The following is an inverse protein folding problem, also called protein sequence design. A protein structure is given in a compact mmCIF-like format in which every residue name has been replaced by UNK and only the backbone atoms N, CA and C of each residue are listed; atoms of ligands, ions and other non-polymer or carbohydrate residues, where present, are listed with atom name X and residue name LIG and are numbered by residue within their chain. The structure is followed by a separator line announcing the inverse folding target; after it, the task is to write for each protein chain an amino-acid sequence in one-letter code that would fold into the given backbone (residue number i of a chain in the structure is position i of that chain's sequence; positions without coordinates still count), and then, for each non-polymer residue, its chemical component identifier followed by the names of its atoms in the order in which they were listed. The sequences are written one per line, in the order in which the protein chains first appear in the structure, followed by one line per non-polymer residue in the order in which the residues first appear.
data_IF_443136492454
#
_entry.id   IF_443136492454
#
_cell.length_a   1.000
_cell.length_b   1.000
_cell.length_c   1.000
_cell.angle_alpha   90.00
_cell.angle_beta   90.00
_cell.angle_gamma   90.00
#
_symmetry.space_group_name_H-M   'P 1'
#
loop_
_entity.id
_entity.type
_entity.pdbx_description
1 polymer ?
#
# COMPACT_ATOMS: atom_id res chain seq x y z
N UNK A 1 -6.85 11.24 0.53
CA UNK A 1 -7.36 9.73 -0.33
C UNK A 1 -6.64 8.90 0.66
N UNK A 2 -6.71 7.65 1.08
CA UNK A 2 -6.28 6.73 1.36
C UNK A 2 -6.14 5.18 0.05
N UNK A 3 -5.01 5.08 -0.36
CA UNK A 3 -5.03 3.96 -1.57
C UNK A 3 -4.58 2.28 -0.64
N UNK A 4 -5.23 1.52 -0.62
CA UNK A 4 -4.59 0.34 -0.24
C UNK A 4 -3.56 -0.84 -1.68
N UNK A 5 -2.95 0.13 -1.70
CA UNK A 5 -1.73 -0.90 -2.20
C UNK A 5 -0.12 -0.11 -1.93
N UNK A 6 0.72 -0.88 -2.46
CA UNK A 6 1.86 -0.69 -2.17
C UNK A 6 2.74 0.43 -3.17
N UNK A 7 3.22 1.67 -3.08
CA UNK A 7 3.21 2.91 -3.79
C UNK A 7 4.45 2.77 -4.68
N UNK A 8 5.63 2.04 -3.93
CA UNK A 8 6.76 1.42 -4.22
C UNK A 8 7.11 0.12 -3.93
N UNK A 9 8.18 -0.01 -4.64
CA UNK A 9 8.83 -1.97 -4.46
C UNK A 9 10.12 -1.23 -3.36
N UNK A 10 10.33 -2.77 -2.81
CA UNK A 10 11.79 -2.64 -1.66
C UNK A 10 12.67 -1.99 -2.62
N UNK A 11 13.46 -1.02 -1.96
CA UNK A 11 15.21 -0.58 -2.46
C UNK A 11 16.31 -0.28 -1.60
N UNK A 12 16.12 0.17 -0.56
CA UNK A 12 17.10 0.45 0.76
C UNK A 12 18.01 -0.77 0.76
N UNK A 13 16.95 -1.82 1.58
CA UNK A 13 17.76 -2.81 1.82
C UNK A 13 18.30 -3.73 0.31
N UNK A 14 17.61 -3.75 -0.90
CA UNK A 14 17.89 -4.47 -2.06
C UNK A 14 19.10 -3.33 -3.00
N UNK A 15 19.15 -2.59 -2.71
CA UNK A 15 20.37 -1.58 -3.20
C UNK A 15 19.77 -0.80 -4.86
N UNK A 16 18.23 -1.59 -5.62
CA UNK A 16 17.53 -1.19 -6.61
C UNK A 16 16.36 -1.82 -6.47
N UNK A 17 15.12 -1.02 -7.19
CA UNK A 17 14.04 -1.61 -6.98
C UNK A 17 13.77 -2.95 -7.70
N UNK A 18 14.34 -3.00 -8.79
CA UNK A 18 14.95 -3.90 -9.80
C UNK A 18 15.96 -4.48 -10.13
N UNK A 19 17.07 -5.06 -9.29
CA UNK A 19 18.59 -5.24 -8.98
C UNK A 19 18.37 -5.80 -10.71
N UNK A 20 19.52 -5.64 -11.17
CA UNK A 20 20.31 -5.94 -12.39
C UNK A 20 19.23 -6.09 -13.96
N UNK A 21 18.12 -4.87 -14.01
CA UNK A 21 17.42 -4.48 -14.96
C UNK A 21 16.95 -3.29 -14.68
N UNK A 22 17.16 -2.56 -13.59
CA UNK A 22 17.07 -0.74 -14.11
C UNK A 22 17.87 -0.07 -12.95
N UNK A 23 18.40 1.31 -14.04
CA UNK A 23 18.90 2.26 -12.56
C UNK A 23 18.02 2.57 -11.92
N UNK A 24 16.78 2.53 -11.75
CA UNK A 24 15.77 3.33 -10.62
C UNK A 24 16.62 4.13 -9.98
N UNK A 25 16.13 5.49 -9.65
CA UNK A 25 16.95 5.84 -8.10
C UNK A 25 15.55 6.27 -7.30
N UNK A 26 14.62 7.00 -8.03
CA UNK A 26 13.27 6.99 -6.99
C UNK A 26 12.10 6.14 -7.13
N UNK A 27 10.98 6.34 -6.93
CA UNK A 27 9.88 5.65 -6.88
C UNK A 27 9.23 6.25 -7.82
N UNK A 28 9.55 7.78 -7.81
CA UNK A 28 8.95 7.79 -9.80
C UNK A 28 9.64 7.33 -10.80
N UNK A 29 10.81 7.01 -10.64
CA UNK A 29 11.47 6.59 -11.78
C UNK A 29 10.95 5.03 -12.29
N UNK A 30 10.38 4.27 -11.15
CA UNK A 30 9.90 3.20 -10.63
C UNK A 30 8.32 2.96 -11.41
N UNK A 31 7.58 4.12 -11.17
CA UNK A 31 6.41 4.38 -12.01
C UNK A 31 6.93 4.13 -13.37
N UNK A 32 7.11 5.29 -13.48
CA UNK A 32 7.11 5.57 -15.09
C UNK A 32 7.56 4.32 -15.71
N UNK A 33 9.28 3.79 -15.18
CA UNK A 33 8.95 2.07 -16.03
C UNK A 33 8.36 1.10 -15.81
N UNK A 34 7.94 0.92 -14.75
CA UNK A 34 6.70 0.21 -14.47
C UNK A 34 5.30 0.38 -15.52
N UNK A 35 4.66 1.70 -15.59
CA UNK A 35 3.85 1.78 -17.06
C UNK A 35 4.16 2.08 -18.20
N UNK A 36 5.64 2.44 -18.65
CA UNK A 36 6.34 1.85 -19.95
C UNK A 36 6.46 0.54 -20.52
N UNK A 37 7.04 -0.49 -19.14
CA UNK A 37 6.84 -1.58 -19.42
C UNK A 37 5.81 -2.69 -19.04
N UNK A 38 3.95 -2.01 -19.10
CA UNK A 38 3.01 -2.29 -19.02
C UNK A 38 1.78 -2.69 -20.28
N UNK A 39 1.64 -3.97 -20.65
CA UNK A 39 0.94 -3.56 -21.92
C UNK A 39 -0.86 -3.39 -21.42
N UNK A 40 -0.96 -4.13 -20.64
CA UNK A 40 -2.28 -4.55 -20.20
C UNK A 40 -2.97 -3.25 -20.03
N UNK A 41 -4.78 -3.40 -20.03
CA UNK A 41 -5.91 -2.54 -20.03
C UNK A 41 -5.71 -2.20 -19.29
N UNK A 42 -6.76 -0.87 -18.50
CA UNK A 42 -7.02 -0.41 -17.33
C UNK A 42 -6.25 -0.14 -16.45
N UNK A 43 -5.10 0.16 -16.53
CA UNK A 43 -3.95 0.01 -15.78
C UNK A 43 -3.69 -0.98 -15.15
N UNK A 44 -4.00 -2.38 -15.87
CA UNK A 44 -3.11 -3.43 -15.23
C UNK A 44 -1.74 -3.88 -15.14
N UNK A 45 -1.22 -4.53 -14.67
CA UNK A 45 0.23 -4.93 -14.76
C UNK A 45 0.64 -6.09 -14.28
N UNK A 46 -0.32 -7.17 -15.01
CA UNK A 46 -0.23 -8.70 -15.01
C UNK A 46 0.77 -9.16 -16.23
N UNK A 47 0.99 -8.32 -17.19
CA UNK A 47 2.21 -8.72 -18.28
C UNK A 47 3.30 -8.10 -17.80
N UNK A 48 3.54 -6.88 -16.57
CA UNK A 48 4.82 -6.65 -15.98
C UNK A 48 5.85 -7.85 -15.40
N UNK A 49 4.75 -8.31 -14.34
CA UNK A 49 5.02 -9.32 -13.46
C UNK A 49 5.69 -11.15 -14.34
N UNK A 50 4.35 -11.46 -15.29
CA UNK A 50 4.82 -12.12 -15.78
C UNK A 50 6.06 -12.04 -16.64
N UNK A 51 7.02 -11.37 -17.81
CA UNK A 51 7.99 -11.43 -17.81
C UNK A 51 9.00 -11.07 -17.33
N UNK A 52 8.90 -11.33 -15.95
CA UNK A 52 9.90 -10.78 -14.95
C UNK A 52 9.60 -12.25 -14.25
N UNK A 53 9.31 -12.90 -14.35
CA UNK A 53 8.86 -13.69 -12.97
C UNK A 53 10.27 -14.77 -13.37
N UNK A 54 9.98 -15.49 -11.32
CA UNK A 54 11.64 -16.55 -11.55
C UNK A 54 12.89 -15.37 -11.28
N UNK A 55 12.85 -14.33 -12.33
CA UNK A 55 14.06 -13.36 -12.00
C UNK A 55 13.90 -12.17 -11.32
N UNK A 56 12.63 -11.48 -10.62
CA UNK A 56 11.89 -10.81 -9.98
C UNK A 56 10.96 -10.92 -8.71
N UNK A 57 10.22 -11.73 -9.58
CA UNK A 57 9.00 -12.15 -9.23
C UNK A 57 8.65 -13.33 -8.70
N UNK A 58 8.28 -13.74 -7.71
CA UNK A 58 7.38 -15.70 -7.17
C UNK A 58 6.00 -15.79 -7.67
N UNK A 59 6.43 -16.19 -8.55
CA UNK A 59 4.31 -17.17 -9.21
C UNK A 59 4.32 -18.36 -8.65
N UNK A 60 5.24 -18.95 -8.40
CA UNK A 60 5.12 -20.22 -8.14
C UNK A 60 6.35 -21.02 -7.79
N UNK A 61 6.44 -22.27 -7.39
CA UNK A 61 7.36 -23.45 -7.15
C UNK A 61 8.26 -23.60 -7.97
N UNK A 62 7.74 -23.37 -9.40
CA UNK A 62 9.11 -23.69 -10.33
C UNK A 62 10.30 -22.43 -10.41
N UNK A 63 9.44 -21.28 -9.89
CA UNK A 63 10.76 -20.20 -9.91
C UNK A 63 11.88 -20.08 -8.82
N UNK A 64 12.19 -21.25 -8.15
CA UNK A 64 12.97 -21.02 -7.23
C UNK A 64 12.33 -21.30 -5.80
N UNK A 65 13.78 -21.05 -4.62
CA UNK A 65 12.84 -21.06 -3.38
C UNK A 65 12.50 -19.47 -2.95
N UNK A 66 10.95 -19.73 -2.57
CA UNK A 66 10.14 -18.23 -2.64
C UNK A 66 10.94 -17.59 -1.39
N UNK A 67 11.79 -18.05 -0.64
CA UNK A 67 12.73 -16.96 0.17
C UNK A 67 13.75 -15.84 -0.14
N UNK A 68 14.01 -16.37 -1.79
CA UNK A 68 15.10 -15.33 -2.57
C UNK A 68 14.35 -14.01 -3.09
N UNK A 69 13.16 -13.89 -3.00
CA UNK A 69 12.35 -13.24 -3.39
C UNK A 69 11.85 -12.34 -2.40
N UNK A 70 12.13 -13.08 -1.19
CA UNK A 70 11.32 -12.05 0.19
C UNK A 70 11.88 -10.57 0.88
N UNK A 71 11.88 -9.85 -0.19
CA UNK A 71 12.56 -8.40 0.45
C UNK A 71 11.23 -7.34 0.53
N UNK A 72 11.76 -6.58 1.43
CA UNK A 72 10.24 -6.38 2.21
C UNK A 72 10.93 -4.23 2.41
N UNK A 73 10.16 -3.67 2.10
CA UNK A 73 10.05 -1.75 2.53
C UNK A 73 10.36 -1.89 3.67
N UNK A 74 11.48 -0.37 4.04
CA UNK A 74 11.64 0.02 5.69
C UNK A 74 10.52 -0.08 6.73
N UNK A 75 9.39 0.56 6.23
CA UNK A 75 7.98 0.92 6.34
C UNK A 75 7.45 -0.83 7.00
N UNK A 76 7.45 -1.47 5.72
CA UNK A 76 7.03 -3.01 6.58
C UNK A 76 7.91 -3.66 7.77
N UNK A 77 9.17 -3.64 7.83
CA UNK A 77 9.87 -3.77 8.83
C UNK A 77 10.08 -3.48 10.06
N UNK A 78 9.20 -2.03 10.06
CA UNK A 78 9.27 -0.83 11.16
C UNK A 78 8.03 -1.52 12.62
N UNK A 79 7.86 -2.44 12.60
CA UNK A 79 7.16 -2.87 13.43
C UNK A 79 8.09 -3.71 14.07
N UNK A 80 8.60 -4.22 13.48
CA UNK A 80 9.96 -5.61 13.99
C UNK A 80 9.30 -6.81 14.22
N UNK A 81 9.12 -7.50 13.08
CA UNK A 81 8.40 -8.93 12.66
C UNK A 81 7.04 -9.18 13.47
N UNK A 82 6.23 -8.06 14.19
CA UNK A 82 5.25 -8.18 14.71
C UNK A 82 3.92 -8.40 13.70
N UNK A 83 4.32 -7.83 12.73
CA UNK A 83 3.25 -8.54 11.41
C UNK A 83 4.50 -9.15 10.47
N UNK A 84 3.67 -10.17 9.29
CA UNK A 84 3.58 -10.70 8.43
C UNK A 84 3.48 -9.95 6.75
N UNK A 85 4.15 -9.09 7.00
CA UNK A 85 4.20 -8.27 5.52
C UNK A 85 3.98 -9.12 4.43
N UNK A 86 3.30 -9.61 3.29
CA UNK A 86 3.75 -9.73 1.96
C UNK A 86 4.71 -8.71 1.58
N UNK A 87 5.38 -9.20 0.77
CA UNK A 87 6.05 -8.24 -0.05
C UNK A 87 5.39 -8.47 -1.74
N UNK A 88 5.43 -7.10 -2.42
CA UNK A 88 5.15 -6.88 -3.75
C UNK A 88 5.53 -8.08 -4.78
N UNK A 89 7.16 -8.64 -4.45
CA UNK A 89 7.63 -9.35 -5.15
C UNK A 89 7.08 -11.11 -5.20
N UNK A 90 6.54 -11.23 -3.70
CA UNK A 90 5.37 -12.24 -3.93
C UNK A 90 4.46 -11.86 -4.31
N UNK A 91 4.34 -12.77 -5.72
CA UNK A 91 3.09 -12.45 -6.89
C UNK A 91 2.17 -13.68 -6.41
N UNK A 92 2.46 -14.82 -5.23
CA UNK A 92 1.46 -16.09 -5.53
C UNK A 92 0.23 -15.66 -4.62
N UNK A 93 -0.64 -16.38 -5.22
CA UNK A 93 -1.77 -16.59 -4.29
C UNK A 93 -3.37 -15.44 -5.10
N UNK A 94 -4.31 -15.47 -3.90
CA UNK A 94 -5.35 -14.76 -4.30
C UNK A 94 -5.51 -13.70 -3.86
N UNK A 95 -4.10 -12.99 -2.79
CA UNK A 95 -4.00 -11.80 -2.54
C UNK A 95 -3.93 -10.41 -3.33
N UNK A 96 -3.45 -10.88 -5.00
CA UNK A 96 -2.75 -10.10 -5.94
C UNK A 96 -2.21 -9.05 -5.56
N UNK A 97 -1.56 -8.43 -4.21
CA UNK A 97 -0.91 -6.97 -3.41
C UNK A 97 0.14 -7.06 -4.57
N UNK A 98 0.80 -7.62 -5.45
CA UNK A 98 1.92 -7.84 -6.18
C UNK A 98 1.69 -6.71 -7.88
N UNK A 99 0.45 -7.63 -8.26
CA UNK A 99 -0.32 -7.11 -9.18
C UNK A 99 -1.10 -5.52 -9.04
N UNK A 100 -1.65 -5.74 -7.73
CA UNK A 100 -2.72 -4.50 -7.46
C UNK A 100 -1.28 -3.01 -7.29
N UNK A 101 -0.59 -3.20 -6.39
CA UNK A 101 0.47 -2.28 -6.12
C UNK A 101 1.18 -2.41 -7.54
N UNK A 102 2.09 -2.85 -8.26
CA UNK A 102 2.01 -2.45 -9.51
C UNK A 102 1.26 -1.71 -10.46
N UNK A 103 -0.27 -2.20 -10.69
CA UNK A 103 -1.02 -0.85 -11.14
C UNK A 103 -1.34 -0.14 -10.70
N UNK A 104 -1.31 0.47 -9.87
CA UNK A 104 -1.45 1.50 -8.38
C UNK A 104 0.01 2.08 -8.81
N UNK A 105 1.28 1.76 -9.13
CA UNK A 105 2.49 2.48 -9.61
C UNK A 105 2.01 2.92 -10.93
N UNK A 106 1.20 2.19 -11.41
CA UNK A 106 0.90 2.99 -13.51
C UNK A 106 -0.38 4.24 -12.88
N UNK A 107 -1.13 3.86 -11.97
CA UNK A 107 -1.98 4.98 -11.38
C UNK A 107 -1.24 6.22 -10.95
N UNK A 108 -0.13 6.02 -10.46
CA UNK A 108 0.59 7.20 -9.84
C UNK A 108 1.43 7.70 -10.83
N UNK A 109 2.01 7.05 -11.48
CA UNK A 109 2.45 7.91 -12.89
C UNK A 109 1.64 8.86 -13.54
N UNK A 110 0.72 8.73 -13.96
CA UNK A 110 -0.23 9.08 -14.83
C UNK A 110 -0.97 10.57 -13.89
N UNK A 111 -1.25 10.29 -12.20
CA UNK A 111 -1.41 11.47 -11.53
C UNK A 111 -0.49 11.86 -10.66
N UNK A 112 1.05 11.62 -11.11
CA UNK A 112 2.13 12.37 -10.45
C UNK A 112 2.18 14.15 -11.20
N UNK A 113 1.82 15.21 -10.53
CA UNK A 113 2.31 16.63 -10.44
C UNK A 113 0.50 16.79 -10.76
N UNK A 114 -0.21 16.35 -10.73
CA UNK A 114 -1.95 16.65 -10.39
C UNK A 114 -1.78 16.40 -9.11
N UNK A 115 -1.94 15.48 -8.68
CA UNK A 115 -2.17 15.59 -7.07
C UNK A 115 -0.95 15.09 -6.39
N UNK A 116 -0.82 15.67 -5.76
CA UNK A 116 0.25 15.13 -4.38
C UNK A 116 0.08 13.69 -3.90
N UNK A 117 1.39 13.48 -3.84
CA UNK A 117 1.19 12.07 -3.36
C UNK A 117 2.18 11.81 -2.03
N UNK A 118 2.35 11.69 -0.97
CA UNK A 118 2.69 11.15 0.14
C UNK A 118 3.63 9.91 0.46
N UNK A 119 4.24 9.85 0.85
CA UNK A 119 5.62 10.79 1.43
C UNK A 119 6.68 11.54 0.35
N UNK A 120 6.31 11.38 -1.31
CA UNK A 120 6.91 11.48 -2.29
C UNK A 120 6.69 13.12 -2.53
N UNK A 121 5.66 13.66 -2.13
CA UNK A 121 5.48 15.36 -2.41
C UNK A 121 5.36 15.79 -1.20
N UNK A 122 5.24 16.91 -0.64
CA UNK A 122 4.96 17.44 0.32
C UNK A 122 3.68 17.74 0.83
N UNK A 123 3.24 17.69 2.14
CA UNK A 123 1.79 17.71 2.41
C UNK A 123 1.33 18.88 1.69
N UNK A 124 0.34 19.17 1.06
CA UNK A 124 -0.63 20.33 0.74
C UNK A 124 -1.48 21.10 2.10
N UNK A 125 -1.35 21.94 2.11
CA UNK A 125 -1.98 23.24 2.98
C UNK A 125 -3.64 23.15 3.39
N UNK A 126 -3.79 22.81 1.91
CA UNK A 126 -5.12 22.55 1.61
C UNK A 126 -5.68 21.70 0.27
N UNK A 127 -6.59 21.34 0.09
CA UNK A 127 -7.37 20.36 -1.52
C UNK A 127 -6.82 18.95 -0.75
N UNK A 128 -6.53 17.99 -2.04
CA UNK A 128 -6.83 16.77 -1.97
C UNK A 128 -5.00 15.74 -1.86
N UNK A 129 -4.69 15.11 -1.43
CA UNK A 129 -3.51 13.99 -1.35
C UNK A 129 -3.88 12.49 -1.15
N UNK A 130 -2.52 12.36 -1.94
CA UNK A 130 -2.85 10.59 -1.69
C UNK A 130 -1.76 9.97 -1.14
N UNK A 131 -2.14 8.95 -0.03
CA UNK A 131 -1.91 8.25 0.93
C UNK A 131 -1.70 6.99 0.80
N UNK A 132 -0.71 6.20 1.05
CA UNK A 132 -0.70 4.72 0.66
C UNK A 132 -1.62 4.14 2.21
N UNK A 133 -2.43 3.57 2.64
CA UNK A 133 -3.04 2.99 3.37
C UNK A 133 -2.63 1.46 3.54
N UNK A 134 -2.65 0.71 5.14
CA UNK A 134 -3.91 -0.62 4.97
C UNK A 134 -4.93 -0.60 5.85
N UNK A 135 -5.67 -0.65 5.41
CA UNK A 135 -7.02 -0.93 5.83
C UNK A 135 -7.18 -1.47 7.03
N UNK A 136 -6.48 -2.66 7.39
CA UNK A 136 -6.47 -3.68 8.70
C UNK A 136 -5.68 -2.02 10.27
N UNK A 137 -5.07 -1.28 9.91
CA UNK A 137 -4.65 -0.28 10.65
C UNK A 137 -6.15 0.77 11.19
N UNK A 138 -6.94 0.78 10.29
CA UNK A 138 -8.31 1.33 11.00
C UNK A 138 -9.05 0.24 11.77
N UNK A 139 -8.70 -0.59 11.53
CA UNK A 139 -9.76 -1.77 12.17
C UNK A 139 -9.32 -2.15 13.59
N UNK A 140 -7.81 -1.68 13.50
CA UNK A 140 -6.33 -1.99 14.57
C UNK A 140 -7.48 -0.65 15.75
N UNK A 141 -6.95 0.50 14.98
CA UNK A 141 -7.51 1.67 15.56
C UNK A 141 -8.71 1.53 16.37
N UNK A 142 -10.42 0.87 15.28
CA UNK A 142 -11.51 0.84 16.28
C UNK A 142 -11.59 -0.27 17.13
N UNK A 143 -9.96 -0.68 17.71
CA UNK A 143 -10.62 -1.49 18.82
C UNK A 143 -10.68 -3.14 18.43
N UNK A 144 -10.45 -3.28 16.96
CA UNK A 144 -11.23 -4.55 16.65
C UNK A 144 -10.16 -6.18 16.52
N UNK A 145 -10.13 -6.96 17.25
CA UNK A 145 -9.38 -7.90 17.78
C UNK A 145 -8.68 -8.72 16.28
N UNK A 146 -7.10 -8.68 16.05
CA UNK A 146 -6.67 -9.23 15.47
C UNK A 146 -7.02 -9.98 14.34
N UNK A 147 -7.13 -10.69 13.53
CA UNK A 147 -7.97 -11.64 12.53
C UNK A 147 -9.39 -11.26 12.58
N UNK A 148 -10.20 -10.96 12.81
CA UNK A 148 -11.40 -9.68 12.71
C UNK A 148 -11.73 -8.71 12.05
N UNK A 149 -10.59 -8.14 11.52
CA UNK A 149 -11.05 -6.58 10.78
C UNK A 149 -11.77 -6.42 9.67
N UNK A 150 -12.41 -8.24 9.21
CA UNK A 150 -12.98 -8.62 8.41
C UNK A 150 -14.64 -7.77 8.46
N UNK A 151 -15.08 -6.89 8.77
CA UNK A 151 -16.53 -6.54 9.00
C UNK A 151 -17.23 -6.94 7.94
N UNK A 152 -18.20 -7.74 8.20
CA UNK A 152 -19.41 -8.06 7.29
C UNK A 152 -20.49 -8.17 7.69
N UNK A 153 -21.36 -7.28 8.75
CA UNK A 153 -22.08 -6.60 8.72
C UNK A 153 -22.18 -5.42 9.65
N UNK A 154 -24.14 -4.68 9.62
CA UNK A 154 -24.00 -3.16 9.89
C UNK A 154 -23.59 -3.11 11.13
N UNK A 155 -23.93 -3.99 12.36
CA UNK A 155 -23.89 -3.58 13.89
C UNK A 155 -22.55 -3.62 14.03
N UNK A 156 -21.23 -4.49 13.55
CA UNK A 156 -20.11 -4.51 13.79
C UNK A 156 -19.28 -3.87 12.90
N UNK A 157 -19.48 -2.65 12.12
CA UNK A 157 -19.30 -1.59 11.39
C UNK A 157 -19.61 -0.41 12.22
N UNK A 158 -20.61 -0.58 12.33
CA UNK A 158 -20.92 1.03 13.33
C UNK A 158 -20.52 1.18 14.65
N UNK A 159 -20.41 -0.42 15.58
CA UNK A 159 -19.59 -0.19 16.55
C UNK A 159 -18.19 0.13 16.35
N UNK A 160 -17.53 -0.23 15.53
CA UNK A 160 -16.36 0.06 14.88
C UNK A 160 -15.93 1.82 14.77
N UNK A 161 -17.11 2.30 13.70
CA UNK A 161 -17.16 3.75 13.33
C UNK A 161 -16.99 4.43 14.74
N UNK A 162 -18.28 3.84 15.77
CA UNK A 162 -18.25 4.97 16.85
C UNK A 162 -16.98 4.95 17.72
N UNK A 163 -16.15 3.61 17.55
CA UNK A 163 -14.97 4.25 18.50
C UNK A 163 -14.26 4.69 17.16
N UNK A 164 -13.96 4.98 16.21
CA UNK A 164 -13.59 5.89 15.57
C UNK A 164 -14.12 7.51 15.81
N UNK A 165 -14.87 7.71 16.73
CA UNK A 165 -15.41 9.02 16.56
C UNK A 165 -16.71 9.51 15.75
N UNK A 166 -16.95 7.94 14.71
CA UNK A 166 -17.90 8.48 13.68
C UNK A 166 -19.56 8.36 14.09
N UNK A 167 -20.26 9.12 13.22
CA UNK A 167 -21.94 8.62 13.39
C UNK A 167 -21.89 7.08 12.37
N UNK A 168 -23.61 6.52 12.87
CA UNK A 168 -23.02 5.41 11.92
C UNK A 168 -23.81 5.27 10.51
N UNK A 169 -23.17 4.11 10.04
CA UNK A 169 -23.06 4.25 8.36
C UNK A 169 -24.80 4.45 7.58
N UNK A 170 -24.46 5.10 6.66
CA UNK A 170 -25.73 4.62 5.75
C UNK A 170 -26.08 3.20 5.45
N UNK A 171 -27.44 2.53 5.56
CA UNK A 171 -26.85 1.24 4.94
C UNK A 171 -26.28 0.79 3.78
N UNK A 172 -25.71 -0.37 3.59
CA UNK A 172 -25.04 -0.67 2.05
C UNK A 172 -26.36 -1.61 1.58
N UNK A 173 -26.16 -1.70 0.22
CA UNK A 173 -27.04 -3.33 -0.50
C UNK A 173 -25.97 -4.37 -0.06
N UNK A 174 -25.05 -4.39 0.32
CA UNK A 174 -24.13 -5.91 0.66
C UNK A 174 -22.60 -5.34 1.34
N UNK A 175 -22.71 -6.07 2.49
CA UNK A 175 -21.52 -5.95 3.01
C UNK A 175 -20.38 -6.93 3.12
N UNK A 176 -19.66 -6.62 2.31
CA UNK A 176 -18.55 -7.31 1.76
C UNK A 176 -17.13 -6.66 2.43
N UNK A 177 -15.42 -7.38 2.85
CA UNK A 177 -15.06 -6.66 3.40
C UNK A 177 -14.22 -5.65 2.99
N UNK A 178 -14.32 -5.35 1.63
CA UNK A 178 -13.94 -4.07 1.02
C UNK A 178 -14.66 -2.69 1.00
N UNK A 179 -15.91 -2.89 1.09
CA UNK A 179 -16.87 -1.97 1.33
C UNK A 179 -16.61 -1.39 2.80
N UNK A 180 -16.71 -2.34 3.80
CA UNK A 180 -16.55 -2.27 4.90
C UNK A 180 -15.21 -1.29 5.55
N UNK A 181 -14.51 -2.26 4.63
CA UNK A 181 -12.54 -1.27 5.36
C UNK A 181 -13.02 -0.20 4.49
N UNK A 182 -12.98 -0.31 3.81
CA UNK A 182 -13.33 1.40 3.01
C UNK A 182 -13.83 2.46 3.87
N UNK A 183 -14.71 2.15 3.98
CA UNK A 183 -15.69 3.23 5.38
C UNK A 183 -14.90 2.95 6.20
N UNK A 184 -14.26 2.43 6.73
CA UNK A 184 -13.60 2.62 8.35
C UNK A 184 -12.51 3.33 8.17
N UNK A 185 -11.50 2.66 7.37
CA UNK A 185 -10.44 3.17 6.52
C UNK A 185 -10.73 5.13 6.14
N UNK A 186 -11.80 5.70 5.63
CA UNK A 186 -11.63 6.96 5.39
C UNK A 186 -12.24 7.32 6.81
N UNK A 187 -12.85 6.83 7.58
CA UNK A 187 -13.22 7.13 9.02
C UNK A 187 -12.02 7.12 10.12
N UNK A 188 -10.65 6.42 9.76
CA UNK A 188 -9.94 6.11 10.62
C UNK A 188 -9.34 7.66 9.70
N UNK A 189 -8.88 7.92 8.49
CA UNK A 189 -7.92 8.79 8.05
C UNK A 189 -8.72 10.11 8.31
N UNK A 190 -10.22 10.40 8.74
CA UNK A 190 -10.22 11.61 8.72
C UNK A 190 -9.98 11.88 9.95
N UNK A 191 -10.14 11.41 11.25
CA UNK A 191 -9.47 11.66 12.58
C UNK A 191 -8.31 11.62 12.74
N UNK A 192 -7.30 10.89 11.52
CA UNK A 192 -5.58 10.65 11.74
C UNK A 192 -5.15 11.82 10.92
N UNK A 193 -5.49 12.47 9.65
CA UNK A 193 -5.08 13.33 9.41
C UNK A 193 -4.61 14.47 10.11
N UNK A 194 -4.79 15.13 11.08
CA UNK A 194 -4.47 16.02 12.28
C UNK A 194 -3.52 15.73 13.24
N UNK A 195 -3.18 13.98 13.24
CA UNK A 195 -2.07 13.65 14.06
C UNK A 195 -0.49 13.79 13.34
N UNK A 196 0.34 14.75 13.95
CA UNK A 196 1.86 14.74 12.99
C UNK A 196 2.83 13.90 13.39
N UNK A 197 2.38 12.80 14.01
CA UNK A 197 3.70 12.03 14.40
C UNK A 197 3.09 11.16 12.99
N UNK A 198 1.83 10.95 12.65
CA UNK A 198 2.10 9.76 11.45
C UNK A 198 2.37 10.22 10.19
N UNK A 199 2.58 11.81 10.11
CA UNK A 199 3.03 12.29 8.78
C UNK A 199 4.50 12.48 9.00
N UNK A 200 5.10 12.32 10.36
CA UNK A 200 6.64 12.42 10.46
C UNK A 200 7.10 10.98 11.38
N UNK A 201 6.76 9.93 11.00
CA UNK A 201 7.58 8.65 11.13
C UNK A 201 8.92 8.37 11.28
N UNK A 202 9.45 7.87 12.74
CA UNK A 202 10.65 7.64 13.23
C UNK A 202 11.31 7.29 12.24
N UNK A 203 11.04 6.44 11.58
CA UNK A 203 11.59 5.79 10.33
C UNK A 203 11.71 6.11 9.10
N UNK A 204 11.08 7.17 8.45
CA UNK A 204 10.77 7.95 7.50
C UNK A 204 12.46 8.74 6.89
N UNK A 205 13.83 8.65 6.61
CA UNK A 205 14.25 9.19 6.58
C UNK A 205 14.36 9.63 4.82
N UNK A 206 15.12 10.66 4.24
CA UNK A 206 15.15 11.32 3.01
C UNK A 206 15.83 10.15 1.86
N UNK A 207 16.20 8.73 2.06
CA UNK A 207 16.37 8.28 1.09
C UNK A 207 14.95 7.38 1.05
N UNK A 208 14.88 6.71 2.43
CA UNK A 208 13.16 6.03 1.78
C UNK A 208 12.10 6.57 1.64
N UNK A 209 11.77 8.24 1.78
CA UNK A 209 10.79 8.95 1.39
C UNK A 209 11.39 9.11 -0.58
N UNK A 210 12.08 9.20 -0.94
CA UNK A 210 12.34 9.31 -2.16
C UNK A 210 12.12 7.95 -3.12
N UNK A 211 12.54 7.01 -2.49
CA UNK A 211 12.51 5.27 -3.47
C UNK A 211 12.14 4.41 -2.59
N UNK A 212 11.20 4.17 -1.54
CA UNK A 212 10.41 3.25 -1.00
C UNK A 212 9.18 3.82 -0.85
N UNK A 213 8.98 4.78 -0.09
CA UNK A 213 7.49 5.63 0.84
C UNK A 213 7.68 5.01 1.55
N UNK A 214 6.37 5.70 2.45
CA UNK A 214 6.13 4.54 3.65
C UNK A 214 4.41 5.04 4.04
N UNK A 215 3.85 3.24 4.19
CA UNK A 215 2.87 3.37 4.69
C UNK A 215 1.68 4.49 5.81
N UNK A 216 0.86 4.73 5.13
CA UNK A 216 0.37 5.91 6.51
C UNK A 216 -0.07 5.35 7.63
N UNK A 217 0.20 5.52 8.98
CA UNK A 217 -0.07 4.85 10.26
C UNK A 217 0.75 3.94 10.14
N UNK A 218 1.77 3.64 10.00
CA UNK A 218 2.65 2.71 10.50
C UNK A 218 3.68 3.32 10.80
N UNK A 219 3.90 2.80 12.34
CA UNK A 219 5.10 3.01 13.09
C UNK A 219 5.76 2.10 13.82
#
# INVERSE_FOLDING_TARGET
MGIDCSFSAPFVARGAHLPGETQTRTARDLWAYVDAHSKDEDLGAASFLEERRGRQFYLGAADGPKRDFLHWRACEMAGGHSTKPTTVYDAIGAAQVAKASFAGMRMLHHLAGQMPVWPFDPRPKAGALLVEIYTAIAARAAGVPRGRSKLRDAVSLDMALAALGSTPHQPLSRYDDHATDAILAAAWLRTSANREDLWHPTGLNEKIRHTEGWTFGVS
#
